data_IF_675870455718
#
_entry.id   IF_675870455718
#
_cell.length_a   1.000
_cell.length_b   1.000
_cell.length_c   1.000
_cell.angle_alpha   90.00
_cell.angle_beta   90.00
_cell.angle_gamma   90.00
#
_symmetry.space_group_name_H-M   'P 1'
#
loop_
_entity.id
_entity.type
_entity.pdbx_description
1 polymer ?
#
# COMPACT_ATOMS: atom_id res chain seq x y z
N UNK A 1 6.96 -63.99 16.70
CA UNK A 1 8.01 -62.85 17.39
C UNK A 1 8.44 -62.38 16.21
N UNK A 2 7.66 -61.06 16.55
CA UNK A 2 7.69 -59.55 15.11
C UNK A 2 7.95 -58.63 15.46
N UNK A 3 9.28 -57.86 16.30
CA UNK A 3 9.57 -56.86 16.92
C UNK A 3 9.40 -55.55 16.17
N UNK A 4 8.33 -54.82 16.05
CA UNK A 4 7.73 -53.38 15.36
C UNK A 4 9.22 -52.24 16.18
N UNK A 5 10.07 -52.38 15.16
CA UNK A 5 10.71 -50.83 15.07
C UNK A 5 10.43 -49.79 15.40
N UNK A 6 9.81 -48.67 15.93
CA UNK A 6 9.60 -47.37 15.91
C UNK A 6 10.76 -46.55 15.25
N UNK A 7 10.92 -46.42 14.25
CA UNK A 7 11.94 -45.32 13.72
C UNK A 7 11.06 -43.75 13.94
N UNK A 8 11.65 -42.87 15.03
CA UNK A 8 10.72 -41.64 15.47
C UNK A 8 11.58 -40.41 14.24
N UNK A 9 10.47 -40.38 13.49
CA UNK A 9 10.26 -39.65 12.02
C UNK A 9 10.76 -37.88 12.97
N UNK A 10 12.37 -37.55 12.48
CA UNK A 10 12.27 -36.12 13.38
C UNK A 10 11.42 -34.87 12.24
N UNK A 11 10.58 -34.85 11.43
CA UNK A 11 10.11 -34.20 10.86
C UNK A 11 9.09 -33.32 11.54
N UNK A 12 8.45 -33.87 12.33
CA UNK A 12 7.26 -33.61 13.35
C UNK A 12 7.05 -31.96 13.78
N UNK A 13 8.60 -32.00 14.43
CA UNK A 13 8.40 -31.30 15.26
C UNK A 13 9.29 -29.79 14.44
N UNK A 14 9.06 -29.19 13.52
CA UNK A 14 9.51 -28.64 12.57
C UNK A 14 7.72 -27.99 12.02
N UNK A 15 7.36 -28.88 11.18
CA UNK A 15 6.29 -28.52 10.80
C UNK A 15 5.47 -27.62 12.01
N UNK A 16 5.26 -28.18 12.82
CA UNK A 16 4.66 -27.15 14.69
C UNK A 16 5.08 -25.94 14.88
N UNK A 17 6.83 -25.54 14.81
CA UNK A 17 7.15 -24.44 14.92
C UNK A 17 7.32 -23.83 13.37
N UNK A 18 7.29 -23.85 12.16
CA UNK A 18 6.71 -23.35 11.36
C UNK A 18 4.94 -22.88 11.48
N UNK A 19 3.98 -23.71 11.46
CA UNK A 19 2.71 -22.93 11.95
C UNK A 19 2.73 -21.55 12.69
N UNK A 20 3.29 -21.88 13.71
CA UNK A 20 3.32 -21.27 15.01
C UNK A 20 4.14 -19.62 14.44
N UNK A 21 5.00 -19.61 14.07
CA UNK A 21 5.72 -18.53 13.42
C UNK A 21 4.77 -17.97 12.18
N UNK A 22 3.92 -18.50 11.33
CA UNK A 22 3.21 -17.86 10.17
C UNK A 22 1.74 -17.43 10.71
N UNK A 23 1.95 -17.73 11.89
CA UNK A 23 0.35 -17.16 13.19
C UNK A 23 0.64 -15.94 13.52
N UNK A 24 2.30 -15.51 13.29
CA UNK A 24 2.60 -14.10 14.48
C UNK A 24 2.52 -13.34 13.38
N UNK A 25 2.69 -13.61 11.98
CA UNK A 25 2.82 -12.11 11.36
C UNK A 25 1.89 -11.49 10.91
N UNK A 26 0.41 -11.79 11.07
CA UNK A 26 -0.91 -11.77 10.96
C UNK A 26 -1.34 -10.96 11.76
N UNK A 27 -1.20 -10.50 12.42
CA UNK A 27 -1.25 -9.19 13.56
C UNK A 27 -0.43 -8.20 13.71
N UNK A 28 -0.24 -7.27 12.65
CA UNK A 28 -0.05 -5.87 13.34
C UNK A 28 -0.45 -4.66 11.90
N UNK A 29 -1.07 -4.79 10.99
CA UNK A 29 -1.89 -3.45 10.45
C UNK A 29 -3.30 -3.42 11.21
N UNK A 30 -3.45 -2.85 12.29
CA UNK A 30 -4.44 -2.05 12.92
C UNK A 30 -3.96 -0.85 12.57
N UNK A 31 -4.66 -0.46 11.50
CA UNK A 31 -5.39 0.87 10.73
C UNK A 31 -5.90 1.52 12.06
N UNK A 32 -5.33 2.00 13.11
CA UNK A 32 -6.34 2.58 14.34
C UNK A 32 -6.66 4.35 13.33
N UNK A 33 -8.00 3.72 12.61
CA UNK A 33 -9.09 4.66 13.08
C UNK A 33 -10.12 4.65 14.10
N UNK A 34 -9.03 5.25 14.95
CA UNK A 34 -10.14 5.56 16.10
C UNK A 34 -10.67 6.77 15.21
N UNK A 35 -12.28 6.45 15.24
CA UNK A 35 -12.65 7.43 14.78
C UNK A 35 -13.38 7.67 16.11
N UNK A 36 -12.52 8.78 17.13
CA UNK A 36 -12.71 9.66 18.36
C UNK A 36 -13.90 9.87 17.55
N UNK A 37 -14.91 10.06 18.51
CA UNK A 37 -15.99 10.71 18.63
C UNK A 37 -15.39 12.34 19.29
N UNK A 38 -15.42 13.44 18.18
CA UNK A 38 -15.01 14.71 18.72
C UNK A 38 -15.60 15.57 19.58
N UNK A 39 -15.89 15.32 20.63
CA UNK A 39 -16.02 15.51 21.59
C UNK A 39 -15.65 16.42 22.59
N UNK A 40 -16.02 17.47 23.31
CA UNK A 40 -14.92 18.26 24.37
C UNK A 40 -14.85 17.86 25.43
N UNK A 41 -13.49 17.43 26.10
CA UNK A 41 -14.17 16.69 27.61
C UNK A 41 -14.06 17.26 28.57
N UNK A 42 -14.18 18.72 28.72
CA UNK A 42 -14.84 19.30 29.86
C UNK A 42 -16.34 19.70 29.45
N UNK A 43 -16.90 19.88 28.51
CA UNK A 43 -18.39 19.99 28.32
C UNK A 43 -19.03 19.13 27.57
N UNK A 44 -18.41 18.50 26.42
CA UNK A 44 -19.26 17.86 25.74
C UNK A 44 -19.84 17.69 24.07
N UNK A 45 -19.13 19.19 24.29
CA UNK A 45 -19.73 20.26 23.43
C UNK A 45 -18.87 19.67 21.67
N UNK A 46 -19.19 20.18 20.87
CA UNK A 46 -18.34 20.05 19.81
C UNK A 46 -17.48 20.44 19.17
N UNK A 47 -16.47 20.07 18.98
CA UNK A 47 -14.78 20.69 18.64
C UNK A 47 -15.01 20.73 17.13
N UNK A 48 -14.15 22.10 16.48
CA UNK A 48 -13.89 22.78 15.21
C UNK A 48 -12.67 22.44 15.12
N UNK A 49 -11.67 22.32 13.94
CA UNK A 49 -10.43 22.04 13.77
C UNK A 49 -10.49 23.61 12.99
N UNK A 50 -9.56 24.63 13.58
CA UNK A 50 -9.31 25.74 12.63
C UNK A 50 -7.92 25.66 11.74
N UNK A 51 -8.03 25.37 11.04
CA UNK A 51 -6.54 25.10 9.86
C UNK A 51 -5.84 26.19 9.66
N UNK A 52 -6.35 27.48 10.19
CA UNK A 52 -5.14 28.68 9.81
C UNK A 52 -4.21 28.74 11.73
N UNK A 53 -4.71 28.49 12.27
CA UNK A 53 -3.56 28.59 13.72
C UNK A 53 -3.14 26.80 13.66
N UNK A 54 -4.08 26.08 13.12
CA UNK A 54 -3.73 24.71 13.24
C UNK A 54 -4.06 23.76 15.02
N UNK A 55 -5.58 24.44 15.24
CA UNK A 55 -6.16 24.09 16.67
C UNK A 55 -7.07 23.16 16.30
N UNK A 56 -7.58 22.76 17.41
CA UNK A 56 -9.01 22.29 17.58
C UNK A 56 -9.28 22.45 18.92
N UNK A 57 -10.45 23.55 18.56
CA UNK A 57 -11.41 24.31 19.99
C UNK A 57 -12.56 24.08 19.93
N UNK A 58 -13.48 23.80 21.16
CA UNK A 58 -14.16 24.03 21.15
C UNK A 58 -15.56 25.34 20.85
N UNK A 59 -16.36 24.84 20.35
CA UNK A 59 -17.25 26.02 19.96
C UNK A 59 -17.96 26.46 21.19
N UNK A 60 -18.54 25.79 22.10
CA UNK A 60 -19.10 25.74 23.09
C UNK A 60 -18.28 26.79 24.29
N UNK A 61 -17.37 25.99 24.51
CA UNK A 61 -16.58 26.29 25.76
C UNK A 61 -14.94 26.78 25.73
N UNK A 62 -14.68 26.73 24.12
CA UNK A 62 -13.25 27.53 24.31
C UNK A 62 -12.18 27.20 24.29
N UNK A 63 -12.03 25.53 24.78
CA UNK A 63 -11.35 24.70 25.58
C UNK A 63 -10.52 24.36 23.81
N UNK A 64 -8.85 24.36 24.09
CA UNK A 64 -8.11 23.90 22.69
C UNK A 64 -7.92 22.72 23.04
N UNK A 65 -8.38 21.17 22.28
CA UNK A 65 -8.11 20.13 22.88
C UNK A 65 -7.29 19.33 22.32
N UNK A 66 -6.23 20.00 21.02
CA UNK A 66 -5.41 19.70 19.88
C UNK A 66 -4.14 21.09 19.80
N UNK A 67 -3.47 21.13 19.77
CA UNK A 67 -2.73 22.35 19.31
C UNK A 67 -1.19 21.34 18.39
N UNK A 68 -0.89 22.16 17.53
CA UNK A 68 0.04 21.76 16.82
C UNK A 68 -0.37 20.52 15.53
N UNK A 69 -1.55 20.85 15.32
CA UNK A 69 -2.13 19.69 14.23
C UNK A 69 -1.02 20.24 12.86
N UNK A 70 -0.38 18.61 12.38
CA UNK A 70 0.39 18.80 11.04
C UNK A 70 -0.46 18.38 10.06
N UNK A 71 -0.23 19.52 9.36
CA UNK A 71 -0.78 19.41 7.71
C UNK A 71 -0.31 18.18 6.78
N UNK A 72 -0.77 17.18 6.99
CA UNK A 72 -0.26 15.73 6.49
C UNK A 72 -0.50 16.26 4.68
N UNK A 73 -1.23 17.33 4.21
CA UNK A 73 -0.99 17.70 2.60
C UNK A 73 -0.05 17.58 1.81
N UNK A 74 0.44 17.69 0.83
CA UNK A 74 1.51 18.05 -0.07
C UNK A 74 2.19 19.34 0.61
N UNK A 75 3.34 19.52 1.12
CA UNK A 75 4.11 20.40 0.77
C UNK A 75 4.29 21.55 -0.35
N UNK A 76 3.98 20.96 -1.45
CA UNK A 76 3.97 22.00 -2.49
C UNK A 76 2.67 22.05 -2.61
N UNK A 77 2.54 23.12 -3.57
CA UNK A 77 0.92 23.45 -3.94
C UNK A 77 1.21 23.36 -5.72
N UNK A 78 0.05 22.79 -6.25
CA UNK A 78 -0.11 22.43 -7.77
C UNK A 78 -1.79 23.11 -8.05
N UNK A 79 -2.12 23.85 -9.33
CA UNK A 79 -2.94 24.07 -9.48
C UNK A 79 -3.59 23.46 -10.71
N UNK A 80 -3.02 22.45 -11.34
CA UNK A 80 -3.53 21.79 -12.34
C UNK A 80 -2.68 19.87 -12.30
N UNK A 81 -3.05 19.14 -12.67
CA UNK A 81 -2.62 17.70 -12.80
C UNK A 81 -1.30 17.46 -13.42
N UNK A 82 -0.70 18.27 -14.39
CA UNK A 82 0.21 18.23 -15.27
C UNK A 82 1.61 18.72 -14.04
N UNK A 83 1.15 20.10 -13.61
CA UNK A 83 2.02 20.46 -12.56
C UNK A 83 2.34 19.58 -11.21
N UNK A 84 1.10 18.93 -10.88
CA UNK A 84 1.02 17.99 -9.63
C UNK A 84 1.92 17.13 -10.15
N UNK A 85 2.11 16.26 -10.81
CA UNK A 85 2.61 15.33 -11.77
C UNK A 85 4.33 15.68 -11.63
N UNK A 86 4.82 17.13 -12.08
CA UNK A 86 5.63 17.78 -12.20
C UNK A 86 6.57 17.66 -10.72
N UNK A 87 6.02 18.46 -9.74
CA UNK A 87 6.10 18.96 -8.13
C UNK A 87 6.03 17.67 -7.49
N UNK A 88 5.07 16.53 -7.99
CA UNK A 88 5.17 15.07 -6.89
C UNK A 88 6.60 14.75 -6.84
N UNK A 89 6.97 14.12 -5.93
CA UNK A 89 8.31 13.55 -5.50
C UNK A 89 7.93 11.93 -5.17
N UNK A 90 6.48 11.56 -4.92
CA UNK A 90 6.16 10.42 -3.81
C UNK A 90 4.87 9.45 -4.86
N UNK A 91 5.72 9.34 -6.41
CA UNK A 91 5.26 8.35 -6.83
C UNK A 91 3.74 8.55 -7.17
N UNK A 92 3.00 7.49 -7.39
CA UNK A 92 1.58 7.25 -7.87
C UNK A 92 1.15 6.92 -6.47
N UNK A 93 -0.42 7.15 -6.11
CA UNK A 93 -1.03 6.89 -4.95
C UNK A 93 -1.26 4.93 -4.91
N UNK A 94 -1.08 4.43 -3.64
CA UNK A 94 -1.72 3.43 -3.17
C UNK A 94 -3.18 2.85 -4.00
N UNK A 95 -3.63 1.77 -4.27
CA UNK A 95 -5.02 1.54 -4.26
C UNK A 95 -4.61 -0.13 -4.61
N UNK A 96 -6.21 -0.20 -4.03
CA UNK A 96 -6.89 -1.84 -3.24
C UNK A 96 -7.13 -2.66 -4.74
N UNK A 97 -6.97 -1.91 -5.84
CA UNK A 97 -7.23 -3.10 -7.24
C UNK A 97 -5.81 -3.23 -7.85
N UNK A 98 -4.96 -3.21 -6.93
CA UNK A 98 -3.59 -4.13 -7.01
C UNK A 98 -3.42 -4.95 -6.18
N UNK A 99 -2.67 -5.98 -6.53
CA UNK A 99 -2.63 -7.23 -5.43
C UNK A 99 -1.46 -7.12 -4.64
N UNK A 100 -0.57 -5.68 -4.33
CA UNK A 100 0.80 -5.02 -3.50
C UNK A 100 0.18 -4.01 -2.91
N UNK A 101 -0.95 -3.24 -3.59
CA UNK A 101 -1.79 -1.94 -3.16
C UNK A 101 -0.86 -0.81 -3.95
N UNK A 102 -0.33 -1.40 -4.86
CA UNK A 102 0.39 -0.27 -5.74
C UNK A 102 1.66 -0.14 -5.22
N UNK A 103 2.60 -0.68 -4.57
CA UNK A 103 3.83 -0.62 -3.88
C UNK A 103 4.97 -1.03 -4.32
N UNK A 104 4.60 -1.89 -5.62
CA UNK A 104 6.20 -2.22 -6.49
C UNK A 104 5.97 -1.82 -7.76
N UNK A 105 7.50 -0.87 -8.13
CA UNK A 105 7.61 -0.66 -9.49
C UNK A 105 7.53 -1.36 -10.50
N UNK A 106 7.09 -0.51 -11.85
CA UNK A 106 7.44 -1.42 -13.41
C UNK A 106 8.40 -0.34 -13.79
N UNK A 107 8.75 -1.25 -14.35
CA UNK A 107 9.83 -0.83 -15.45
C UNK A 107 9.44 -0.39 -16.84
N UNK A 108 9.33 0.40 -17.24
CA UNK A 108 8.62 0.92 -18.62
C UNK A 108 9.35 -0.02 -19.66
N UNK A 109 8.48 -1.01 -20.29
CA UNK A 109 8.94 -1.76 -21.86
C UNK A 109 10.02 -1.06 -23.01
N UNK A 110 9.47 0.25 -23.04
CA UNK A 110 10.33 1.59 -24.12
C UNK A 110 11.84 1.32 -23.45
N UNK A 111 12.33 1.26 -24.53
CA UNK A 111 14.15 1.06 -24.31
C UNK A 111 14.39 2.79 -24.92
N UNK A 112 14.02 3.71 -23.23
CA UNK A 112 14.36 5.21 -23.77
C UNK A 112 14.73 5.06 -21.81
N UNK A 113 16.01 6.53 -21.69
CA UNK A 113 16.27 6.62 -20.45
C UNK A 113 15.29 8.06 -20.21
N UNK A 114 15.32 8.44 -18.91
CA UNK A 114 14.45 9.30 -18.21
C UNK A 114 14.61 10.66 -18.88
N UNK A 115 15.59 10.85 -19.88
CA UNK A 115 15.51 12.16 -20.81
C UNK A 115 14.81 11.93 -22.38
N UNK A 116 14.36 10.98 -22.47
CA UNK A 116 13.90 10.13 -23.94
C UNK A 116 14.43 10.20 -24.46
N UNK A 117 15.78 9.39 -24.03
CA UNK A 117 16.71 9.44 -25.57
C UNK A 117 16.65 7.44 -25.23
N UNK A 118 16.78 6.61 -26.83
CA UNK A 118 17.28 5.49 -26.67
C UNK A 118 18.53 5.01 -25.99
N UNK A 119 17.82 3.85 -25.61
CA UNK A 119 19.01 3.01 -24.80
C UNK A 119 19.85 2.25 -26.53
N UNK A 120 20.88 2.03 -25.63
CA UNK A 120 22.29 1.48 -26.56
C UNK A 120 22.20 0.32 -25.90
N UNK A 121 22.18 -0.76 -27.52
CA UNK A 121 22.41 -2.08 -27.45
C UNK A 121 22.78 -2.90 -26.10
N UNK A 122 24.00 -3.08 -25.39
CA UNK A 122 24.42 -3.32 -24.24
C UNK A 122 23.52 -3.10 -23.02
N UNK A 123 22.50 -1.68 -23.12
CA UNK A 123 22.03 -1.22 -21.78
C UNK A 123 20.40 -1.79 -22.09
N UNK A 124 20.09 -2.10 -23.33
CA UNK A 124 18.63 -2.33 -23.80
C UNK A 124 18.63 -4.11 -23.02
N UNK A 125 19.84 -4.79 -23.53
CA UNK A 125 19.92 -5.90 -22.79
C UNK A 125 20.09 -6.38 -20.90
N UNK A 126 21.01 -5.47 -20.74
CA UNK A 126 21.16 -4.83 -19.33
C UNK A 126 19.17 -4.62 -18.39
N UNK A 127 18.68 -3.97 -19.39
CA UNK A 127 17.24 -3.36 -18.97
C UNK A 127 16.02 -4.64 -19.51
N UNK A 128 16.19 -5.49 -20.45
CA UNK A 128 15.37 -6.75 -20.52
C UNK A 128 15.41 -7.74 -19.23
N UNK A 129 16.79 -7.71 -18.87
CA UNK A 129 17.35 -8.33 -17.73
C UNK A 129 16.83 -7.95 -16.43
N UNK A 130 16.64 -7.15 -16.15
CA UNK A 130 16.01 -6.13 -15.17
C UNK A 130 14.18 -6.70 -15.12
N UNK A 131 13.82 -6.45 -16.01
CA UNK A 131 12.10 -5.90 -16.29
C UNK A 131 11.88 -7.52 -16.32
N UNK A 132 12.96 -8.61 -16.60
CA UNK A 132 12.62 -10.17 -16.17
C UNK A 132 12.24 -10.56 -14.57
N UNK A 133 13.82 -9.99 -14.34
CA UNK A 133 13.75 -10.15 -12.87
C UNK A 133 12.47 -9.56 -11.62
N UNK A 134 12.37 -8.16 -12.23
CA UNK A 134 10.99 -7.07 -12.19
C UNK A 134 9.98 -8.13 -11.61
N UNK A 135 9.38 -8.22 -12.96
CA UNK A 135 8.28 -9.39 -13.00
C UNK A 135 8.26 -10.28 -12.18
N UNK A 136 9.35 -11.22 -11.96
CA UNK A 136 9.61 -12.32 -11.23
C UNK A 136 8.62 -11.99 -9.69
N UNK A 137 9.94 -10.75 -8.80
CA UNK A 137 9.75 -10.24 -7.95
C UNK A 137 8.32 -10.15 -7.76
N UNK A 138 7.77 -9.28 -8.50
CA UNK A 138 6.20 -8.98 -8.10
C UNK A 138 4.91 -9.60 -7.85
N UNK A 139 5.38 -11.04 -7.72
CA UNK A 139 4.51 -12.36 -7.49
C UNK A 139 4.93 -13.38 -6.77
N UNK A 140 5.60 -13.29 -5.57
CA UNK A 140 6.55 -14.57 -5.61
C UNK A 140 5.52 -15.80 -4.71
N UNK A 141 4.56 -15.63 -4.13
CA UNK A 141 3.49 -16.52 -3.84
C UNK A 141 2.35 -16.75 -4.78
N UNK A 142 1.66 -17.71 -4.17
CA UNK A 142 0.57 -18.39 -5.19
C UNK A 142 -0.49 -17.26 -5.05
N UNK A 143 -0.68 -17.32 -3.73
CA UNK A 143 -1.66 -16.49 -3.39
C UNK A 143 -1.96 -14.69 -3.86
N UNK A 144 -0.73 -14.38 -4.33
CA UNK A 144 -0.27 -13.15 -5.16
C UNK A 144 -0.85 -13.29 -6.42
N UNK A 145 0.40 -14.23 -6.93
CA UNK A 145 -0.72 -14.51 -8.37
C UNK A 145 -2.10 -14.73 -8.69
N UNK A 146 -3.06 -15.30 -7.69
CA UNK A 146 -4.45 -15.39 -7.60
C UNK A 146 -4.95 -14.10 -7.55
N UNK A 147 -4.57 -13.26 -6.51
CA UNK A 147 -4.99 -11.94 -6.64
C UNK A 147 -5.26 -11.30 -7.57
N UNK A 148 -3.64 -11.11 -7.97
CA UNK A 148 -3.36 -10.30 -9.50
C UNK A 148 -4.50 -10.56 -10.81
N UNK A 149 -4.42 -11.97 -11.26
CA UNK A 149 -5.10 -12.62 -11.76
C UNK A 149 -7.10 -12.32 -11.55
N UNK A 150 -7.67 -12.12 -10.28
CA UNK A 150 -9.30 -12.14 -10.10
C UNK A 150 -9.39 -10.44 -9.86
N UNK A 151 -8.55 -9.50 -9.21
CA UNK A 151 -8.46 -8.15 -9.59
C UNK A 151 -8.41 -7.64 -11.01
N UNK A 152 -7.95 -8.45 -12.08
CA UNK A 152 -7.78 -8.06 -13.22
C UNK A 152 -9.07 -8.45 -14.13
N UNK A 153 -9.49 -9.85 -13.30
CA UNK A 153 -10.97 -10.36 -14.11
C UNK A 153 -11.89 -9.19 -13.63
N UNK A 154 -12.25 -8.67 -12.36
CA UNK A 154 -13.12 -7.54 -11.97
C UNK A 154 -12.80 -6.32 -12.56
N UNK A 155 -11.46 -6.09 -12.88
CA UNK A 155 -11.48 -4.41 -13.88
C UNK A 155 -11.84 -4.47 -15.20
N UNK A 156 -11.77 -5.94 -15.63
CA UNK A 156 -12.41 -6.70 -16.73
C UNK A 156 -13.58 -6.24 -16.87
N UNK A 157 -14.13 -6.61 -15.85
CA UNK A 157 -15.67 -6.68 -15.85
C UNK A 157 -16.52 -5.38 -15.58
N UNK A 158 -15.67 -5.02 -15.03
CA UNK A 158 -15.86 -3.41 -14.51
C UNK A 158 -16.04 -2.41 -15.57
N UNK A 159 -14.99 -2.70 -16.68
CA UNK A 159 -14.99 -1.88 -17.74
C UNK A 159 -16.21 -2.05 -18.81
N UNK A 160 -16.01 -3.19 -18.87
CA UNK A 160 -17.59 -3.66 -19.76
C UNK A 160 -18.69 -3.30 -19.27
N UNK A 161 -19.09 -2.85 -18.37
CA UNK A 161 -20.26 -2.07 -17.25
C UNK A 161 -20.33 -1.16 -17.73
N UNK A 162 -19.27 -0.22 -17.79
CA UNK A 162 -19.06 1.35 -17.57
C UNK A 162 -18.75 1.53 -16.63
N UNK A 163 -18.52 0.90 -15.78
CA UNK A 163 -18.56 1.49 -14.00
C UNK A 163 -17.32 2.30 -13.78
N UNK A 164 -17.40 3.28 -13.18
CA UNK A 164 -16.27 4.32 -12.48
C UNK A 164 -15.64 3.41 -11.63
N UNK A 165 -14.14 4.28 -11.83
CA UNK A 165 -13.08 3.62 -11.10
C UNK A 165 -13.54 4.36 -9.74
N UNK A 166 -13.78 4.02 -8.23
CA UNK A 166 -13.66 5.03 -7.47
C UNK A 166 -11.93 5.75 -7.47
N UNK A 167 -12.18 6.66 -6.94
CA UNK A 167 -10.40 7.68 -6.76
C UNK A 167 -10.27 7.76 -5.46
#
# INVERSE_FOLDING_TARGET
MSERIWTRNPGAQEQERNTQNGRQEAETEQEETKGDTLQCPECGGHVVTDDEHGETVCNDCGLVVTADSVDRGPEWRAFDAREKDEKSRVGAPTTNTMHDKGLSTNIDWRDRDAYGNSLGARQRQKMQRLRKWNERFRTRDSKERNLKQALGEIDRMASALGLPRER
#
